data_IF_212003220128
#
_entry.id   IF_212003220128
#
_cell.length_a   1.000
_cell.length_b   1.000
_cell.length_c   1.000
_cell.angle_alpha   90.00
_cell.angle_beta   90.00
_cell.angle_gamma   90.00
#
_symmetry.space_group_name_H-M   'P 1'
#
loop_
_entity.id
_entity.type
_entity.pdbx_description
1 polymer ?
#
# COMPACT_ATOMS: atom_id res chain seq x y z
N UNK A 1 5.09 0.47 -85.74
CA UNK A 1 5.77 -0.72 -84.37
C UNK A 1 5.81 0.62 -83.35
N UNK A 2 4.54 1.00 -82.88
CA UNK A 2 4.24 1.93 -81.60
C UNK A 2 2.84 1.26 -80.47
N UNK A 3 3.00 0.14 -80.99
CA UNK A 3 1.85 -0.39 -79.85
C UNK A 3 1.98 -1.49 -79.05
N UNK A 4 3.06 -1.47 -78.71
CA UNK A 4 3.76 -2.71 -77.61
C UNK A 4 4.93 -2.14 -76.00
N UNK A 5 4.97 -1.19 -76.59
CA UNK A 5 5.30 -0.45 -75.12
C UNK A 5 4.05 0.28 -73.82
N UNK A 6 3.11 0.77 -74.51
CA UNK A 6 1.93 0.60 -73.25
C UNK A 6 1.56 -0.53 -72.32
N UNK A 7 1.47 -1.22 -73.13
CA UNK A 7 1.18 -3.15 -72.60
C UNK A 7 1.86 -3.45 -71.52
N UNK A 8 3.14 -3.66 -71.50
CA UNK A 8 3.96 -4.32 -70.06
C UNK A 8 3.88 -2.84 -69.55
N UNK A 9 3.70 -1.78 -69.17
CA UNK A 9 3.39 -0.77 -68.62
C UNK A 9 2.13 -0.86 -67.39
N UNK A 10 1.21 -0.81 -68.27
CA UNK A 10 -0.05 -1.50 -67.58
C UNK A 10 -0.42 -2.81 -67.02
N UNK A 11 0.24 -3.55 -67.24
CA UNK A 11 0.45 -5.00 -66.65
C UNK A 11 1.48 -5.12 -65.11
N UNK A 12 2.47 -3.57 -65.57
CA UNK A 12 3.14 -3.06 -63.83
C UNK A 12 2.15 -2.63 -62.72
N UNK A 13 1.69 -2.15 -63.16
CA UNK A 13 0.59 -1.16 -62.31
C UNK A 13 -0.66 -2.53 -61.49
N UNK A 14 -1.07 -3.42 -62.13
CA UNK A 14 -2.24 -4.48 -62.10
C UNK A 14 -1.62 -5.19 -61.04
N UNK A 15 -0.56 -5.51 -60.84
CA UNK A 15 0.12 -6.51 -60.10
C UNK A 15 0.74 -5.92 -58.52
N UNK A 16 0.72 -4.59 -58.33
CA UNK A 16 0.59 -3.71 -56.91
C UNK A 16 -0.78 -3.62 -56.31
N UNK A 17 -1.85 -4.27 -56.68
CA UNK A 17 -3.31 -3.88 -56.62
C UNK A 17 -3.96 -4.64 -55.72
N UNK A 18 -3.14 -6.16 -55.35
CA UNK A 18 -4.00 -6.59 -54.52
C UNK A 18 -3.05 -7.91 -53.85
N UNK A 19 -2.69 -7.17 -52.44
CA UNK A 19 -2.68 -7.62 -51.20
C UNK A 19 -2.44 -6.38 -50.39
N UNK A 20 -4.06 -6.43 -50.10
CA UNK A 20 -4.05 -6.37 -48.39
C UNK A 20 -4.22 -7.60 -48.11
N UNK A 21 -3.65 -8.32 -47.82
CA UNK A 21 -3.36 -8.69 -46.58
C UNK A 21 -3.68 -7.70 -45.11
N UNK A 22 -4.79 -7.71 -44.59
CA UNK A 22 -4.96 -6.75 -43.73
C UNK A 22 -3.58 -7.54 -42.77
N UNK A 23 -2.41 -6.92 -43.27
CA UNK A 23 -1.60 -7.03 -41.24
C UNK A 23 -2.53 -6.91 -40.39
N UNK A 24 -3.08 -7.80 -39.29
CA UNK A 24 -3.09 -7.72 -37.93
C UNK A 24 -1.35 -6.96 -38.18
N UNK A 25 -0.93 -6.00 -37.88
CA UNK A 25 0.04 -5.53 -37.63
C UNK A 25 0.06 -6.06 -35.82
N UNK A 26 0.92 -6.69 -35.51
CA UNK A 26 1.16 -7.24 -34.15
C UNK A 26 1.73 -5.73 -33.46
N UNK A 27 1.32 -4.65 -33.20
CA UNK A 27 1.65 -3.50 -32.52
C UNK A 27 2.62 -3.76 -31.58
N UNK A 28 3.69 -4.38 -31.58
CA UNK A 28 4.87 -4.54 -30.69
C UNK A 28 5.72 -2.94 -30.05
N UNK A 29 5.20 -2.45 -29.05
CA UNK A 29 5.72 -1.38 -28.47
C UNK A 29 6.68 -1.31 -27.37
N UNK A 30 7.64 -1.21 -27.49
CA UNK A 30 9.08 -0.93 -26.26
C UNK A 30 8.96 0.14 -25.48
N UNK A 31 8.04 0.20 -24.29
CA UNK A 31 8.00 2.05 -23.30
C UNK A 31 9.42 1.74 -22.91
N UNK A 32 9.92 2.63 -22.60
CA UNK A 32 10.93 3.07 -21.61
C UNK A 32 10.07 3.76 -20.74
N UNK A 33 10.84 3.19 -19.19
CA UNK A 33 9.94 4.00 -17.73
C UNK A 33 11.07 3.18 -17.10
N UNK A 34 11.12 4.20 -15.39
CA UNK A 34 11.57 4.64 -14.57
C UNK A 34 11.78 2.65 -13.99
N UNK A 35 10.67 1.78 -14.13
CA UNK A 35 10.72 0.18 -13.83
C UNK A 35 10.95 -0.62 -14.79
N UNK A 36 11.68 0.01 -15.78
CA UNK A 36 12.53 -0.60 -17.05
C UNK A 36 11.76 -0.92 -18.54
N UNK A 37 12.32 -1.41 -19.19
CA UNK A 37 11.15 -1.45 -20.48
C UNK A 37 10.27 -2.19 -20.56
N UNK A 38 9.00 -2.15 -20.65
CA UNK A 38 7.60 -2.63 -20.97
C UNK A 38 7.53 -3.05 -22.09
N UNK A 39 6.87 -4.57 -22.63
CA UNK A 39 6.98 -4.77 -23.86
C UNK A 39 4.97 -5.02 -23.86
N UNK A 40 4.56 -3.98 -24.84
CA UNK A 40 2.95 -4.17 -25.49
C UNK A 40 3.01 -4.97 -26.44
N UNK A 41 1.91 -5.92 -26.85
CA UNK A 41 1.76 -6.24 -28.11
C UNK A 41 0.03 -5.83 -28.57
N UNK A 42 0.11 -5.35 -29.04
CA UNK A 42 -1.76 -5.37 -29.60
C UNK A 42 -2.26 -4.46 -28.56
N UNK A 43 -1.42 -3.32 -27.95
CA UNK A 43 -1.87 -2.50 -26.71
C UNK A 43 -2.16 -3.45 -25.43
N UNK A 44 -2.20 -4.94 -25.04
CA UNK A 44 -1.65 -5.29 -24.15
C UNK A 44 -0.58 -5.49 -23.49
N UNK A 45 -0.09 -5.17 -22.68
CA UNK A 45 1.16 -5.98 -22.30
C UNK A 45 1.18 -7.39 -22.06
N UNK A 46 2.64 -7.30 -22.20
CA UNK A 46 3.08 -9.25 -22.12
C UNK A 46 3.11 -9.90 -20.73
N UNK A 47 2.64 -11.29 -20.78
CA UNK A 47 2.47 -11.49 -19.69
C UNK A 47 3.70 -11.07 -18.78
N UNK A 48 5.52 -10.96 -19.37
CA UNK A 48 6.15 -11.14 -18.03
C UNK A 48 6.32 -9.91 -17.65
N UNK A 49 5.69 -8.47 -18.70
CA UNK A 49 6.00 -7.34 -18.50
C UNK A 49 4.59 -6.93 -17.54
N UNK A 50 3.50 -7.69 -17.30
CA UNK A 50 2.50 -8.06 -16.41
C UNK A 50 2.53 -8.10 -14.98
N UNK A 51 3.75 -9.53 -14.78
CA UNK A 51 4.18 -9.99 -13.69
C UNK A 51 5.09 -8.72 -12.96
N UNK A 52 6.20 -8.12 -14.08
CA UNK A 52 7.02 -6.80 -13.46
C UNK A 52 6.09 -6.23 -12.65
N UNK A 53 5.08 -5.61 -13.50
CA UNK A 53 4.09 -4.30 -13.11
C UNK A 53 3.91 -4.55 -11.55
N UNK A 54 3.14 -5.78 -11.27
CA UNK A 54 2.69 -6.35 -10.24
C UNK A 54 3.59 -6.47 -9.23
N UNK A 55 4.95 -6.84 -9.11
CA UNK A 55 6.17 -6.84 -8.38
C UNK A 55 6.01 -5.65 -7.93
N UNK A 56 6.52 -4.51 -8.92
CA UNK A 56 7.00 -2.97 -9.15
C UNK A 56 5.32 -2.53 -7.97
N UNK A 57 4.04 -3.23 -8.09
CA UNK A 57 3.26 -2.38 -7.73
C UNK A 57 3.05 -2.91 -6.39
N UNK A 58 3.24 -3.95 -5.77
CA UNK A 58 3.25 -4.44 -4.51
C UNK A 58 4.48 -4.15 -3.41
N UNK A 59 6.02 -3.98 -4.15
CA UNK A 59 6.80 -3.07 -3.11
C UNK A 59 6.32 -1.46 -2.99
N UNK A 60 6.02 -0.99 -4.13
CA UNK A 60 5.03 0.20 -3.45
C UNK A 60 4.06 0.41 -2.17
N UNK A 61 3.71 -0.60 -2.45
CA UNK A 61 2.51 -0.92 -1.42
C UNK A 61 2.70 -1.06 0.15
N UNK A 62 3.80 -2.64 -0.18
CA UNK A 62 4.89 -2.36 0.97
C UNK A 62 5.49 -1.02 1.81
N UNK A 63 6.49 -0.37 0.82
CA UNK A 63 6.65 0.76 1.61
C UNK A 63 5.47 2.02 1.75
N UNK A 64 4.28 2.40 1.18
CA UNK A 64 3.44 2.83 1.71
C UNK A 64 2.49 2.75 3.44
N UNK A 65 2.59 1.21 3.48
CA UNK A 65 2.07 0.01 4.62
C UNK A 65 3.28 0.34 5.67
N UNK A 66 4.64 0.57 5.14
CA UNK A 66 5.59 0.67 6.17
C UNK A 66 5.20 1.97 6.74
N UNK A 67 5.13 3.15 6.30
CA UNK A 67 5.33 4.58 6.25
C UNK A 67 3.88 4.67 7.10
N UNK A 68 2.69 4.54 6.89
CA UNK A 68 1.42 4.21 7.74
C UNK A 68 1.83 3.68 9.24
N UNK A 69 2.57 2.54 9.47
CA UNK A 69 2.61 1.71 10.04
C UNK A 69 3.07 2.15 11.31
N UNK A 70 4.20 3.31 10.86
CA UNK A 70 5.34 3.67 11.86
C UNK A 70 4.62 4.20 13.08
N UNK A 71 3.96 5.74 13.24
CA UNK A 71 2.94 6.04 14.33
C UNK A 71 2.59 4.64 15.29
N UNK A 72 1.61 3.78 14.67
CA UNK A 72 1.05 2.94 15.80
C UNK A 72 1.84 1.53 15.86
N UNK A 73 3.27 1.22 15.28
CA UNK A 73 4.00 0.63 16.05
C UNK A 73 4.67 1.03 16.93
N UNK A 74 5.51 2.68 16.74
CA UNK A 74 5.70 3.22 17.48
C UNK A 74 5.31 3.48 19.30
N UNK A 75 3.87 3.14 19.04
CA UNK A 75 3.05 3.20 20.25
C UNK A 75 2.88 1.85 21.03
N UNK A 76 3.07 0.69 19.51
CA UNK A 76 2.25 -0.60 20.52
C UNK A 76 4.14 -0.90 21.31
N UNK A 77 5.25 -0.56 20.51
CA UNK A 77 6.31 -0.34 21.54
C UNK A 77 6.33 -0.05 22.24
N UNK A 78 5.97 1.23 22.36
CA UNK A 78 6.26 2.19 24.39
C UNK A 78 4.77 1.33 24.87
N UNK A 79 3.85 0.49 24.44
CA UNK A 79 2.83 -0.07 24.82
C UNK A 79 3.73 -1.47 25.74
N UNK A 80 4.12 -1.76 25.43
CA UNK A 80 5.17 -3.31 25.82
C UNK A 80 6.05 -2.77 26.32
N UNK A 81 7.31 -1.86 26.39
CA UNK A 81 8.07 -1.60 27.07
C UNK A 81 7.75 -1.11 28.74
N UNK A 82 6.53 -0.50 28.55
CA UNK A 82 5.64 0.14 29.93
C UNK A 82 5.23 -1.23 30.48
N UNK A 83 4.61 -2.10 29.86
CA UNK A 83 4.62 -3.43 30.73
C UNK A 83 5.56 -4.63 30.86
N UNK A 84 6.55 -4.90 30.15
CA UNK A 84 7.30 -5.73 30.05
C UNK A 84 8.20 -5.13 31.34
N UNK A 85 9.14 -3.61 31.53
CA UNK A 85 9.89 -3.68 32.04
C UNK A 85 9.92 -2.52 33.03
N UNK A 86 8.73 -1.72 32.86
CA UNK A 86 8.07 -0.89 34.38
C UNK A 86 7.15 -1.58 34.81
N UNK A 87 6.69 -2.95 34.51
CA UNK A 87 5.93 -3.39 35.46
C UNK A 87 3.98 -2.52 35.25
N UNK A 88 3.93 -2.03 34.69
CA UNK A 88 3.05 -0.93 34.61
C UNK A 88 1.44 -2.23 34.22
N UNK A 89 0.91 -1.67 34.55
CA UNK A 89 -0.35 -2.50 35.13
C UNK A 89 -1.44 -1.78 33.76
N UNK A 90 -2.25 -2.41 33.11
CA UNK A 90 -3.73 -2.19 32.12
C UNK A 90 -4.49 -1.00 32.63
N UNK A 91 -4.04 -0.10 32.65
CA UNK A 91 -4.65 1.30 33.28
C UNK A 91 -3.21 1.81 34.51
N UNK A 92 -2.06 1.42 34.63
CA UNK A 92 -0.92 2.06 35.45
C UNK A 92 -0.34 2.98 34.42
N UNK A 93 0.24 3.91 35.23
CA UNK A 93 0.70 5.09 35.01
C UNK A 93 2.18 5.14 35.47
N UNK A 94 3.24 5.62 34.52
CA UNK A 94 4.86 5.52 34.95
C UNK A 94 5.02 6.86 34.99
N UNK A 95 5.38 7.36 36.33
CA UNK A 95 6.04 8.70 36.65
C UNK A 95 7.56 8.20 36.33
N UNK A 96 8.23 9.66 35.17
CA UNK A 96 9.77 9.62 34.74
C UNK A 96 10.05 10.82 35.35
N UNK A 97 11.27 10.96 36.58
CA UNK A 97 11.60 11.69 37.39
C UNK A 97 12.86 12.21 36.99
N UNK A 98 13.87 11.68 36.60
CA UNK A 98 15.37 11.78 36.92
C UNK A 98 16.02 11.67 35.18
N UNK A 99 16.67 11.96 34.66
CA UNK A 99 17.04 12.31 32.88
C UNK A 99 17.28 10.52 33.06
N UNK A 100 17.54 10.06 33.40
CA UNK A 100 18.14 8.15 33.29
C UNK A 100 17.07 7.71 32.96
N UNK A 101 15.80 7.86 33.27
CA UNK A 101 14.66 7.71 33.00
C UNK A 101 13.97 8.25 31.95
N UNK A 102 14.16 9.28 31.96
CA UNK A 102 13.87 9.99 30.14
C UNK A 102 14.95 9.63 28.81
N UNK A 103 15.61 9.18 29.25
CA UNK A 103 16.38 8.86 27.92
C UNK A 103 15.46 7.40 27.00
N UNK A 104 14.43 6.57 27.68
CA UNK A 104 13.95 6.03 26.50
C UNK A 104 12.63 6.45 25.87
N UNK A 105 13.31 7.71 26.34
CA UNK A 105 11.78 8.60 25.21
C UNK A 105 12.11 9.17 24.26
N UNK A 106 11.63 9.27 23.50
CA UNK A 106 11.90 9.96 21.79
C UNK A 106 11.76 11.32 22.05
N UNK A 107 12.58 12.18 22.02
CA UNK A 107 12.60 13.68 21.95
C UNK A 107 11.97 14.26 23.53
N UNK A 108 12.23 13.57 24.33
CA UNK A 108 12.48 13.74 25.79
C UNK A 108 12.70 15.50 26.19
N UNK A 109 12.45 16.30 26.85
CA UNK A 109 12.78 17.48 27.29
C UNK A 109 13.90 16.89 28.46
N UNK A 110 15.05 17.66 28.61
CA UNK A 110 16.45 17.27 29.18
C UNK A 110 16.40 17.50 30.88
N UNK A 111 15.86 18.62 30.75
CA UNK A 111 15.58 19.72 31.68
C UNK A 111 14.98 18.84 33.25
N UNK A 112 15.65 18.56 34.40
CA UNK A 112 15.09 18.38 35.57
C UNK A 112 14.16 19.64 36.55
N UNK A 113 13.63 19.45 37.01
CA UNK A 113 11.99 18.52 37.23
C UNK A 113 11.04 18.35 36.42
N UNK A 114 11.04 18.26 34.87
CA UNK A 114 9.94 17.91 34.28
C UNK A 114 9.59 16.79 34.42
N UNK A 115 8.23 16.52 35.50
CA UNK A 115 7.42 15.33 35.30
C UNK A 115 6.85 15.12 34.28
N UNK A 116 7.10 13.97 33.35
CA UNK A 116 6.08 13.90 32.55
C UNK A 116 5.31 12.31 32.85
N UNK A 117 3.82 12.58 32.84
CA UNK A 117 3.12 11.19 33.24
C UNK A 117 2.09 10.27 31.78
N UNK A 118 2.92 9.60 31.67
CA UNK A 118 2.21 8.60 30.66
C UNK A 118 1.29 7.85 31.06
N UNK A 119 -0.22 7.98 30.37
CA UNK A 119 -1.37 7.27 31.14
C UNK A 119 -1.95 6.51 29.95
N UNK A 120 -1.60 4.77 29.61
CA UNK A 120 -2.58 4.46 28.31
C UNK A 120 -3.92 3.71 28.95
N UNK A 121 -4.68 5.02 28.06
CA UNK A 121 -6.20 5.21 28.26
C UNK A 121 -6.65 3.89 27.41
N UNK A 122 -7.27 2.38 28.17
CA UNK A 122 -7.98 1.49 27.41
C UNK A 122 -9.51 2.13 27.05
N UNK A 123 -10.24 2.05 26.16
CA UNK A 123 -11.47 2.65 25.85
C UNK A 123 -12.27 1.80 26.71
N UNK A 124 -13.22 2.25 27.99
CA UNK A 124 -13.88 1.01 28.97
C UNK A 124 -14.88 0.06 28.00
N UNK A 125 -14.86 -0.89 28.02
CA UNK A 125 -15.70 -1.72 27.34
C UNK A 125 -17.32 -1.67 28.25
N UNK A 126 -18.03 -1.16 28.08
CA UNK A 126 -19.67 -1.63 28.98
C UNK A 126 -20.13 -2.73 28.96
N UNK A 127 -20.01 -3.63 29.83
CA UNK A 127 -20.94 -4.97 29.31
C UNK A 127 -22.02 -4.65 28.92
N UNK A 128 -23.22 -5.12 27.56
CA UNK A 128 -24.13 -4.85 27.06
C UNK A 128 -25.16 -5.34 28.33
N UNK A 129 -25.84 -4.27 29.13
CA UNK A 129 -26.92 -4.64 29.85
C UNK A 129 -28.01 -5.11 29.25
N UNK A 130 -28.06 -6.46 29.07
CA UNK A 130 -29.07 -7.27 28.13
C UNK A 130 -29.81 -7.43 28.93
N UNK A 131 -29.42 -7.95 30.60
CA UNK A 131 -30.29 -8.76 31.64
C UNK A 131 -30.69 -7.88 32.65
N UNK A 132 -30.20 -6.35 32.89
CA UNK A 132 -31.19 -5.57 34.20
C UNK A 132 -32.35 -4.94 34.04
N UNK A 133 -32.97 -5.04 32.70
CA UNK A 133 -34.27 -4.46 32.52
C UNK A 133 -35.11 -5.47 32.61
N UNK A 134 -34.91 -6.93 32.42
CA UNK A 134 -35.99 -7.74 32.79
C UNK A 134 -36.08 -8.31 33.89
N UNK A 135 -35.11 -8.43 35.06
CA UNK A 135 -35.57 -8.63 36.78
C UNK A 135 -36.59 -7.68 36.89
N UNK A 136 -36.81 -6.77 36.69
CA UNK A 136 -37.89 -5.50 37.24
C UNK A 136 -39.09 -5.69 36.84
N UNK A 137 -39.29 -6.44 36.20
CA UNK A 137 -40.93 -7.02 35.67
C UNK A 137 -41.52 -7.56 36.37
N UNK A 138 -40.77 -8.75 36.98
CA UNK A 138 -41.53 -9.55 38.34
C UNK A 138 -41.68 -9.30 39.36
N UNK A 139 -41.41 -7.83 40.38
CA UNK A 139 -41.75 -7.45 41.66
C UNK A 139 -43.29 -6.68 41.80
N UNK A 140 -43.69 -6.35 40.53
CA UNK A 140 -44.96 -5.89 40.53
C UNK A 140 -46.07 -6.41 40.08
N UNK A 141 -46.42 -7.70 40.73
CA UNK A 141 -47.59 -8.52 40.50
C UNK A 141 -48.06 -9.02 42.46
#
# INVERSE_FOLDING_TARGET
MSSSIYKSAVVAVLVAGTSSAAICQVTRQTIDSPFGKLQVENGFPTLPTVRKLYDNLDFERGVEAYMWSLPLTAMAQWQRVSRDTFGAGNLGYVDYLDFKDKLGILTANARPPTPHLVIHKRRYHRPRATNALFLRRHELS
#
